data_IF_939994083853
#
_entry.id   IF_939994083853
#
_cell.length_a   1.000
_cell.length_b   1.000
_cell.length_c   1.000
_cell.angle_alpha   90.00
_cell.angle_beta   90.00
_cell.angle_gamma   90.00
#
_symmetry.space_group_name_H-M   'P 1'
#
loop_
_entity.id
_entity.type
_entity.pdbx_description
1 polymer ?
#
# COMPACT_ATOMS: atom_id res chain seq x y z
N UNK A 1 16.17 10.97 -4.41
CA UNK A 1 14.88 11.55 -3.99
C UNK A 1 14.12 10.54 -4.10
N UNK A 2 13.48 10.63 -3.11
CA UNK A 2 11.73 9.19 -3.03
C UNK A 2 10.92 10.17 -3.38
N UNK A 3 9.78 9.30 -4.03
CA UNK A 3 8.43 9.81 -4.68
C UNK A 3 7.62 10.36 -3.77
N UNK A 4 8.23 10.56 -2.49
CA UNK A 4 7.19 11.04 -0.87
C UNK A 4 7.88 12.62 -0.97
N UNK A 5 9.54 13.00 -1.08
CA UNK A 5 10.04 13.83 -1.71
C UNK A 5 9.83 14.88 -2.23
N UNK A 6 9.61 14.11 -3.53
CA UNK A 6 8.91 14.76 -4.59
C UNK A 6 7.65 15.38 -4.68
N UNK A 7 6.52 14.42 -3.87
CA UNK A 7 5.24 15.14 -3.69
C UNK A 7 5.35 16.11 -2.76
N UNK A 8 6.26 15.98 -1.55
CA UNK A 8 6.80 17.13 -0.55
C UNK A 8 6.69 18.39 -1.87
N UNK A 9 8.04 18.37 -1.92
CA UNK A 9 8.45 19.40 -2.71
C UNK A 9 7.64 20.53 -4.15
N UNK A 10 6.52 19.27 -4.39
CA UNK A 10 5.39 19.69 -5.33
C UNK A 10 4.31 20.14 -4.82
N UNK A 11 3.70 19.87 -3.54
CA UNK A 11 2.53 20.31 -3.38
C UNK A 11 2.63 21.37 -1.88
N UNK A 12 3.85 21.45 -1.74
CA UNK A 12 4.05 21.63 -0.29
C UNK A 12 3.51 21.39 1.16
N UNK A 13 4.39 21.40 1.74
CA UNK A 13 4.49 20.58 3.55
C UNK A 13 2.58 20.23 3.80
N UNK A 14 1.92 21.36 3.94
CA UNK A 14 0.65 21.51 4.24
C UNK A 14 0.21 20.75 3.07
N UNK A 15 -0.40 20.98 1.86
CA UNK A 15 -1.06 19.99 0.98
C UNK A 15 -0.55 18.54 1.24
N UNK A 16 0.70 18.00 1.05
CA UNK A 16 1.29 16.86 1.35
C UNK A 16 0.92 16.11 2.47
N UNK A 17 0.52 17.03 4.34
CA UNK A 17 0.00 16.46 5.17
C UNK A 17 -1.51 15.97 4.96
N UNK A 18 -2.26 17.12 4.20
CA UNK A 18 -3.35 16.74 4.17
C UNK A 18 -3.80 15.44 3.06
N UNK A 19 -2.90 15.59 2.04
CA UNK A 19 -3.21 14.16 0.98
C UNK A 19 -3.06 12.87 1.79
N UNK A 20 -1.91 13.29 3.21
CA UNK A 20 -1.33 11.66 3.45
C UNK A 20 -2.67 11.77 4.48
N UNK A 21 -3.09 12.72 5.29
CA UNK A 21 -4.12 12.28 6.10
C UNK A 21 -5.21 11.99 5.38
N UNK A 22 -5.80 11.44 4.20
CA UNK A 22 -6.94 11.29 3.61
C UNK A 22 -6.68 9.93 2.67
N UNK A 23 -5.52 10.14 2.29
CA UNK A 23 -5.31 8.52 1.72
C UNK A 23 -4.38 7.27 2.88
N UNK A 24 -4.08 7.76 3.63
CA UNK A 24 -3.65 6.79 5.08
C UNK A 24 -4.75 6.00 4.79
N UNK A 25 -5.99 6.32 5.42
CA UNK A 25 -7.23 5.17 6.12
C UNK A 25 -7.30 4.52 5.13
N UNK A 26 -7.24 5.23 3.84
CA UNK A 26 -8.07 4.75 2.38
C UNK A 26 -7.10 2.65 2.50
N UNK A 27 -5.73 3.55 2.33
CA UNK A 27 -4.82 2.20 2.04
C UNK A 27 -4.69 1.34 2.95
N UNK A 28 -4.69 1.63 4.83
CA UNK A 28 -5.11 0.61 5.41
C UNK A 28 -6.39 -0.63 5.80
N UNK A 29 -7.64 0.26 4.92
CA UNK A 29 -8.66 -0.36 4.65
C UNK A 29 -8.70 -1.15 3.40
N UNK A 30 -8.17 -0.95 2.66
CA UNK A 30 -7.65 -1.57 1.55
C UNK A 30 -7.30 -2.21 1.64
N UNK A 31 -6.01 -2.55 2.68
CA UNK A 31 -5.51 -3.68 3.54
C UNK A 31 -5.60 -4.64 3.92
N UNK A 32 -6.49 -4.76 4.67
CA UNK A 32 -7.79 -5.25 5.79
C UNK A 32 -8.26 -6.10 4.73
N UNK A 33 -9.14 -5.74 3.51
CA UNK A 33 -10.15 -6.07 2.47
C UNK A 33 -9.30 -7.19 1.91
N UNK A 34 -8.08 -7.20 1.33
CA UNK A 34 -7.36 -7.26 0.50
C UNK A 34 -6.91 -9.02 1.57
N UNK A 35 -6.44 -9.03 2.53
CA UNK A 35 -5.76 -9.76 3.39
C UNK A 35 -6.97 -11.09 3.26
N UNK A 36 -8.76 -10.30 3.96
CA UNK A 36 -9.60 -10.96 4.04
C UNK A 36 -9.91 -11.87 3.00
N UNK A 37 -10.14 -11.20 2.03
CA UNK A 37 -10.40 -11.85 0.56
C UNK A 37 -9.06 -12.63 0.35
N UNK A 38 -8.56 -12.53 0.08
CA UNK A 38 -7.19 -13.68 0.30
C UNK A 38 -7.27 -14.67 1.38
N UNK A 39 -7.74 -14.81 2.34
CA UNK A 39 -7.96 -15.88 3.59
C UNK A 39 -9.40 -16.64 3.20
N UNK A 40 -10.21 -15.99 2.84
CA UNK A 40 -11.92 -16.39 2.36
C UNK A 40 -11.64 -17.06 0.46
N UNK A 41 -10.65 -16.93 0.08
CA UNK A 41 -10.47 -17.74 -1.13
C UNK A 41 -11.38 -16.41 -1.97
N UNK A 42 -11.61 -14.99 -1.76
CA UNK A 42 -12.88 -14.19 -2.98
C UNK A 42 -11.52 -13.39 -3.90
N UNK A 43 -11.14 -14.71 -4.97
CA UNK A 43 -10.21 -13.87 -5.98
C UNK A 43 -10.91 -12.44 -6.32
N UNK A 44 -11.68 -12.06 -6.83
CA UNK A 44 -12.30 -11.14 -7.69
C UNK A 44 -12.04 -10.34 -6.53
N UNK A 45 -12.65 -10.01 -5.52
CA UNK A 45 -12.30 -9.13 -4.50
C UNK A 45 -10.91 -9.28 -3.98
N UNK A 46 -9.96 -10.11 -4.06
CA UNK A 46 -8.31 -9.68 -3.91
C UNK A 46 -8.28 -8.73 -4.96
N UNK A 47 -8.29 -9.10 -6.10
CA UNK A 47 -7.90 -8.44 -7.72
C UNK A 47 -8.14 -6.57 -7.93
N UNK A 48 -9.66 -6.74 -7.33
CA UNK A 48 -10.36 -5.15 -6.73
C UNK A 48 -9.61 -4.25 -5.62
N UNK A 49 -9.30 -4.94 -4.75
CA UNK A 49 -8.45 -4.55 -3.31
C UNK A 49 -6.72 -4.62 -4.09
N UNK A 50 -6.26 -5.17 -4.82
CA UNK A 50 -5.18 -5.26 -5.23
C UNK A 50 -4.70 -3.96 -6.15
N UNK A 51 -5.74 -4.40 -6.96
CA UNK A 51 -5.80 -2.57 -8.25
C UNK A 51 -5.77 -1.64 -7.47
N UNK A 52 -6.80 -1.39 -6.17
CA UNK A 52 -6.57 -0.36 -5.57
C UNK A 52 -5.49 0.42 -5.42
N UNK A 53 -4.65 -0.94 -4.31
CA UNK A 53 -3.58 -0.67 -3.74
C UNK A 53 -2.77 -0.09 -4.82
N UNK A 54 -2.50 -0.95 -5.93
CA UNK A 54 -1.85 -0.47 -6.99
C UNK A 54 -1.75 1.03 -7.67
N UNK A 55 -2.46 1.40 -7.27
CA UNK A 55 -2.96 2.90 -7.67
C UNK A 55 -2.69 4.19 -6.60
N UNK A 56 -2.09 3.38 -5.31
CA UNK A 56 -1.46 4.27 -4.35
C UNK A 56 0.11 3.86 -4.48
N UNK A 57 0.39 2.62 -5.27
CA UNK A 57 1.88 2.50 -5.41
C UNK A 57 2.88 3.01 -5.14
N UNK A 58 3.35 4.26 -5.54
CA UNK A 58 4.12 5.19 -5.77
C UNK A 58 4.11 5.71 -4.36
N UNK A 59 3.39 5.61 -3.34
CA UNK A 59 3.35 6.03 -1.82
C UNK A 59 4.15 4.58 -1.36
N UNK A 60 3.76 3.99 -1.43
CA UNK A 60 3.80 2.63 -0.97
C UNK A 60 5.88 1.86 -0.92
N UNK A 61 6.46 2.05 -1.61
CA UNK A 61 7.97 2.07 -2.14
C UNK A 61 8.87 1.03 -2.21
N UNK A 62 7.95 -0.38 -2.42
CA UNK A 62 8.40 -1.71 -1.77
C UNK A 62 7.80 -2.52 -3.38
N UNK A 63 9.18 -2.45 -4.05
CA UNK A 63 8.88 -2.92 -5.40
C UNK A 63 8.48 -4.72 -5.08
N UNK A 64 8.79 -5.68 -4.42
CA UNK A 64 8.45 -6.95 -3.50
C UNK A 64 7.07 -7.05 -3.72
N UNK A 65 6.34 -6.05 -3.16
CA UNK A 65 5.11 -5.60 -2.78
C UNK A 65 3.97 -4.97 -4.07
N UNK A 66 4.88 -4.00 -4.63
CA UNK A 66 3.98 -3.67 -6.34
C UNK A 66 3.94 -5.46 -7.12
N UNK A 67 4.96 -5.85 -7.02
CA UNK A 67 5.17 -7.88 -8.08
C UNK A 67 3.92 -8.14 -7.16
N UNK A 68 3.72 -8.33 -5.83
CA UNK A 68 2.61 -9.35 -5.21
C UNK A 68 1.32 -8.88 -5.58
N UNK A 69 1.22 -7.22 -5.47
CA UNK A 69 -0.22 -7.00 -5.91
C UNK A 69 -0.48 -7.29 -7.32
N UNK A 70 0.34 -7.21 -8.44
CA UNK A 70 0.52 -7.52 -9.53
C UNK A 70 0.12 -8.91 -9.84
N UNK A 71 0.26 -9.98 -9.18
CA UNK A 71 0.11 -10.92 -9.11
C UNK A 71 -1.12 -11.28 -8.64
N UNK A 72 -1.72 -10.94 -7.64
CA UNK A 72 -3.34 -10.66 -7.19
C UNK A 72 -4.08 -10.19 -7.66
N UNK A 73 -3.94 -8.85 -8.86
CA UNK A 73 -4.62 -8.54 -10.17
C UNK A 73 -4.63 -9.36 -10.98
N UNK A 74 -3.81 -10.22 -11.35
CA UNK A 74 -3.67 -11.33 -12.35
C UNK A 74 -4.58 -12.24 -12.42
N UNK A 75 -4.73 -12.62 -11.06
CA UNK A 75 -5.42 -13.73 -10.41
C UNK A 75 -4.61 -14.95 -11.03
N UNK A 76 -3.32 -14.65 -10.35
CA UNK A 76 -2.12 -15.96 -10.23
C UNK A 76 -2.78 -17.04 -9.27
N UNK A 77 -3.95 -17.58 -9.56
CA UNK A 77 -4.00 -18.59 -8.07
C UNK A 77 -3.16 -19.45 -7.69
N UNK A 78 -2.21 -20.29 -8.42
CA UNK A 78 -1.22 -21.29 -7.80
C UNK A 78 0.14 -20.40 -7.08
N UNK A 79 0.26 -18.93 -7.08
CA UNK A 79 1.18 -18.68 -6.64
C UNK A 79 0.82 -17.79 -5.18
N UNK A 80 -0.56 -17.42 -5.34
CA UNK A 80 -1.14 -16.19 -4.06
C UNK A 80 -2.01 -16.71 -3.14
N UNK A 81 -2.08 -18.45 -3.61
CA UNK A 81 -3.57 -18.57 -2.62
C UNK A 81 -2.37 -19.65 -0.93
N UNK A 82 -0.98 -19.54 -0.99
CA UNK A 82 -0.10 -20.14 -0.16
C UNK A 82 0.08 -19.50 0.74
N UNK A 83 0.05 -20.06 2.47
CA UNK A 83 0.00 -19.59 3.62
C UNK A 83 1.40 -18.34 3.16
N UNK A 84 2.48 -18.74 3.09
CA UNK A 84 3.58 -17.90 2.71
C UNK A 84 3.64 -16.71 2.02
N UNK A 85 2.27 -16.87 0.88
CA UNK A 85 2.37 -16.13 0.04
C UNK A 85 1.68 -14.74 1.19
N UNK A 86 0.77 -14.89 1.63
CA UNK A 86 -0.20 -14.24 2.17
C UNK A 86 0.57 -13.29 3.76
N UNK A 87 1.25 -14.40 3.91
CA UNK A 87 2.34 -13.70 5.45
C UNK A 87 3.47 -12.78 4.78
N UNK A 88 3.76 -13.15 3.73
CA UNK A 88 5.12 -12.07 3.15
C UNK A 88 3.93 -10.97 2.55
N UNK A 89 3.30 -10.89 1.95
CA UNK A 89 2.34 -9.56 1.13
C UNK A 89 2.35 -8.57 2.68
N UNK A 90 1.51 -9.60 3.83
CA UNK A 90 0.88 -8.62 4.78
C UNK A 90 2.42 -8.32 5.51
N UNK A 91 3.20 -8.80 5.85
CA UNK A 91 4.89 -8.26 6.32
C UNK A 91 5.13 -7.11 5.45
N UNK A 92 5.15 -7.07 4.02
CA UNK A 92 5.21 -5.76 3.10
C UNK A 92 4.72 -4.93 3.27
N UNK A 93 2.93 -4.89 2.85
CA UNK A 93 1.96 -3.96 3.25
C UNK A 93 2.13 -3.39 4.64
N UNK A 94 2.46 -3.90 6.02
CA UNK A 94 2.74 -4.03 7.22
C UNK A 94 3.78 -2.68 7.38
N UNK A 95 5.06 -2.66 6.44
CA UNK A 95 6.20 -2.60 6.74
C UNK A 95 6.03 -0.81 5.45
N UNK A 96 5.52 -1.04 4.60
CA UNK A 96 5.20 0.01 3.92
C UNK A 96 4.13 1.24 4.36
N UNK A 97 3.19 0.72 5.07
CA UNK A 97 2.15 1.60 5.83
C UNK A 97 2.56 2.13 6.83
N UNK A 98 3.99 1.54 7.52
CA UNK A 98 4.68 1.97 8.95
C UNK A 98 5.36 3.34 8.26
N UNK A 99 6.59 2.98 7.24
CA UNK A 99 7.43 3.81 6.27
C UNK A 99 6.08 5.55 6.19
N UNK A 100 5.14 5.08 5.05
CA UNK A 100 4.43 6.25 4.84
C UNK A 100 4.06 7.01 6.02
N UNK A 101 3.30 6.44 7.11
CA UNK A 101 2.95 6.59 8.76
C UNK A 101 3.95 7.42 9.22
N UNK A 102 5.13 6.80 9.17
CA UNK A 102 5.88 7.61 9.82
C UNK A 102 6.43 8.89 9.32
N UNK A 103 6.55 8.68 7.75
CA UNK A 103 6.99 10.26 6.68
C UNK A 103 5.86 11.11 7.03
N UNK A 104 4.73 11.17 6.90
CA UNK A 104 3.31 11.88 7.06
C UNK A 104 3.73 12.23 8.73
N UNK A 105 4.10 11.37 9.81
CA UNK A 105 4.29 12.64 11.11
C UNK A 105 5.96 13.78 11.02
N UNK A 106 6.69 12.97 10.39
CA UNK A 106 7.93 13.84 10.03
C UNK A 106 7.86 14.80 9.39
N UNK A 107 7.27 14.86 8.32
CA UNK A 107 7.24 16.57 7.42
C UNK A 107 6.68 17.75 8.09
N UNK A 108 6.04 17.70 9.24
CA UNK A 108 5.61 18.53 10.18
C UNK A 108 6.91 19.57 11.07
N UNK A 109 8.29 19.02 10.56
CA UNK A 109 9.13 19.26 11.84
C UNK A 109 10.34 20.42 10.75
N UNK A 110 9.77 21.63 10.21
CA UNK A 110 10.82 22.73 9.82
C UNK A 110 10.02 23.51 9.81
N UNK A 111 9.47 24.64 10.65
CA UNK A 111 9.26 25.90 11.40
C UNK A 111 11.26 26.17 12.17
#
# INVERSE_FOLDING_TARGET
MSELETIVATLGVEKSVNLFHSILPLIQIRRYELIECLHSQDWQGAALYAHNLLATGHLLASKTLLDQLILIEKAEIPSIQTPEFIQQLSAELDTSLQQLTHYSKTIKTKR
#
